data_IF_337432124762
#
_entry.id   IF_337432124762
#
_cell.length_a   1.000
_cell.length_b   1.000
_cell.length_c   1.000
_cell.angle_alpha   90.00
_cell.angle_beta   90.00
_cell.angle_gamma   90.00
#
_symmetry.space_group_name_H-M   'P 1'
#
loop_
_entity.id
_entity.type
_entity.pdbx_description
1 polymer ?
#
# COMPACT_ATOMS: atom_id res chain seq x y z
N UNK A 1 -1.80 0.21 40.01
CA UNK A 1 -1.59 0.19 38.28
C UNK A 1 -2.14 -0.71 37.80
N UNK A 2 -3.43 -0.47 36.74
CA UNK A 2 -3.99 -1.20 36.08
C UNK A 2 -3.23 -1.51 34.66
N UNK A 3 -3.16 -2.98 34.64
CA UNK A 3 -2.62 -3.21 33.43
C UNK A 3 -3.72 -3.47 32.10
N UNK A 4 -3.54 -1.87 30.84
CA UNK A 4 -4.57 -2.35 29.84
C UNK A 4 -4.07 -3.44 28.85
N UNK A 5 -4.55 -4.31 29.00
CA UNK A 5 -4.80 -5.37 27.72
C UNK A 5 -5.68 -5.07 27.45
N UNK A 6 -6.04 -4.12 26.46
CA UNK A 6 -7.24 -3.63 25.80
C UNK A 6 -6.69 -3.82 23.83
N UNK A 7 -8.03 -4.64 23.71
CA UNK A 7 -8.12 -4.83 22.54
C UNK A 7 -7.48 -3.81 21.14
N UNK A 8 -6.73 -3.90 20.18
CA UNK A 8 -6.61 -2.75 19.27
C UNK A 8 -7.98 -2.24 18.84
N UNK A 9 -8.82 -2.12 18.95
CA UNK A 9 -9.87 -1.25 19.23
C UNK A 9 -9.97 -0.28 20.34
N UNK A 10 -10.41 -1.05 21.21
CA UNK A 10 -9.50 -0.10 22.71
C UNK A 10 -8.93 0.76 22.88
N UNK A 11 -7.40 0.74 21.93
CA UNK A 11 -6.25 1.31 21.86
C UNK A 11 -6.72 2.43 21.13
N UNK A 12 -7.57 2.37 19.62
CA UNK A 12 -7.86 3.43 18.68
C UNK A 12 -8.78 4.21 19.52
N UNK A 13 -9.88 3.42 19.96
CA UNK A 13 -10.92 4.87 20.88
C UNK A 13 -10.55 5.39 21.29
N UNK A 14 -9.38 5.23 23.15
CA UNK A 14 -8.50 5.62 23.34
C UNK A 14 -7.67 6.89 23.08
N UNK A 15 -6.89 6.44 21.96
CA UNK A 15 -5.36 7.39 21.10
C UNK A 15 -6.06 8.28 20.27
N UNK A 16 -6.71 7.79 19.50
CA UNK A 16 -7.46 7.93 18.32
C UNK A 16 -8.66 8.58 17.67
N UNK A 17 -9.56 9.11 18.87
CA UNK A 17 -10.96 9.14 18.74
C UNK A 17 -12.03 9.32 17.71
N UNK A 18 -11.21 10.76 17.12
CA UNK A 18 -11.41 11.20 15.87
C UNK A 18 -11.55 10.30 14.85
N UNK A 19 -10.56 9.93 14.78
CA UNK A 19 -10.55 8.13 13.40
C UNK A 19 -11.24 7.35 13.62
N UNK A 20 -11.49 6.85 15.06
CA UNK A 20 -12.60 5.81 15.46
C UNK A 20 -13.74 6.27 14.88
N UNK A 21 -14.25 7.97 15.32
CA UNK A 21 -15.53 8.29 14.67
C UNK A 21 -15.87 8.31 13.27
N UNK A 22 -14.64 8.75 12.75
CA UNK A 22 -14.63 8.40 10.94
C UNK A 22 -15.33 7.14 10.43
N UNK A 23 -14.74 6.43 11.05
CA UNK A 23 -14.57 4.82 10.97
C UNK A 23 -16.62 4.47 10.61
N UNK A 24 -17.08 4.59 12.08
CA UNK A 24 -17.94 4.51 12.54
C UNK A 24 -19.26 5.24 11.36
N UNK A 25 -19.12 6.74 11.49
CA UNK A 25 -19.65 7.33 10.30
C UNK A 25 -19.85 7.04 9.11
N UNK A 26 -18.99 6.08 8.45
CA UNK A 26 -18.69 5.92 7.08
C UNK A 26 -19.17 4.00 6.89
N UNK A 27 -19.41 3.74 8.09
CA UNK A 27 -20.01 2.17 8.06
C UNK A 27 -18.96 1.32 8.32
N UNK A 28 -17.48 1.43 8.52
CA UNK A 28 -16.70 0.96 8.55
C UNK A 28 -16.39 0.04 9.47
N UNK A 29 -16.49 -2.03 9.70
CA UNK A 29 -16.93 -2.28 10.46
C UNK A 29 -14.72 -2.64 10.78
N UNK A 30 -14.77 -2.46 12.40
CA UNK A 30 -13.64 -2.47 13.01
C UNK A 30 -13.03 -3.85 13.28
N UNK A 31 -14.17 -4.37 13.67
CA UNK A 31 -13.68 -5.97 13.91
C UNK A 31 -13.55 -6.57 13.10
N UNK A 32 -13.69 -6.75 11.81
CA UNK A 32 -12.73 -7.32 10.58
C UNK A 32 -12.05 -6.43 9.79
N UNK A 33 -11.46 -5.41 10.44
CA UNK A 33 -10.67 -5.03 10.32
C UNK A 33 -9.11 -5.97 10.53
N UNK A 34 -9.02 -6.32 11.29
CA UNK A 34 -7.42 -7.84 11.27
C UNK A 34 -7.66 -8.53 10.50
N UNK A 35 -8.82 -8.57 9.76
CA UNK A 35 -8.30 -9.56 8.51
C UNK A 35 -7.86 -9.22 6.98
N UNK A 36 -7.61 -7.73 7.15
CA UNK A 36 -7.35 -7.45 5.94
C UNK A 36 -6.25 -6.06 5.83
N UNK A 37 -5.60 -6.14 7.12
CA UNK A 37 -4.60 -5.03 7.41
C UNK A 37 -3.42 -4.66 6.59
N UNK A 38 -3.68 -4.94 5.70
CA UNK A 38 -2.74 -4.39 4.54
C UNK A 38 -3.67 -3.64 3.58
N UNK A 39 -4.99 -4.03 3.38
CA UNK A 39 -5.81 -2.92 2.91
C UNK A 39 -6.14 -1.52 3.79
N UNK A 40 -6.13 -2.04 4.81
CA UNK A 40 -6.43 -0.87 5.54
C UNK A 40 -5.84 0.02 5.78
N UNK A 41 -4.23 -0.04 5.92
CA UNK A 41 -3.20 1.07 5.81
C UNK A 41 -3.88 2.03 4.50
N UNK A 42 -3.75 1.70 3.37
CA UNK A 42 -3.88 2.17 2.51
C UNK A 42 -5.43 3.07 2.35
N UNK A 43 -6.48 2.44 2.99
CA UNK A 43 -7.98 3.00 3.33
C UNK A 43 -7.69 4.14 4.41
N UNK A 44 -7.20 4.04 5.60
CA UNK A 44 -7.21 5.22 6.53
C UNK A 44 -6.15 5.89 5.74
N UNK A 45 -5.57 5.99 4.87
CA UNK A 45 -4.36 6.87 4.13
C UNK A 45 -5.57 8.17 3.51
N UNK A 46 -6.06 7.09 2.18
CA UNK A 46 -7.54 7.81 1.95
C UNK A 46 -8.05 8.73 2.30
N UNK A 47 -8.59 8.22 3.60
CA UNK A 47 -9.24 8.82 4.57
C UNK A 47 -8.80 10.12 5.47
N UNK A 48 -7.86 10.23 5.91
CA UNK A 48 -6.94 11.03 6.67
C UNK A 48 -6.52 11.90 5.93
N UNK A 49 -6.15 12.19 4.47
CA UNK A 49 -5.23 13.21 3.49
C UNK A 49 -6.35 14.53 4.11
N UNK A 50 -6.05 15.56 4.59
CA UNK A 50 -5.81 17.18 4.55
C UNK A 50 -5.55 16.77 3.39
N UNK A 51 -5.80 17.85 2.50
CA UNK A 51 -5.08 18.67 1.85
C UNK A 51 -3.58 19.12 1.44
N UNK A 52 -3.01 18.48 0.61
CA UNK A 52 -1.95 18.59 0.52
C UNK A 52 -1.28 19.64 0.04
N UNK A 53 -0.77 20.38 0.63
CA UNK A 53 -0.24 21.67 -0.49
C UNK A 53 0.50 21.09 -1.53
N UNK A 54 0.28 21.57 -2.75
CA UNK A 54 0.20 21.51 -3.66
C UNK A 54 2.03 21.43 -4.07
N UNK A 55 2.57 20.23 -4.05
CA UNK A 55 4.30 20.29 -4.60
C UNK A 55 4.58 20.59 -5.58
N UNK A 56 5.16 21.59 -6.36
CA UNK A 56 5.14 22.42 -7.97
C UNK A 56 5.80 21.32 -8.17
N UNK A 57 5.43 20.97 -9.40
CA UNK A 57 5.93 19.97 -10.80
C UNK A 57 6.36 21.04 -10.94
N UNK A 58 8.21 20.68 -11.13
CA UNK A 58 9.02 20.82 -11.44
C UNK A 58 9.41 19.71 -13.01
N UNK A 59 9.26 20.11 -13.70
CA UNK A 59 10.07 19.58 -14.92
C UNK A 59 10.85 18.26 -14.45
N UNK A 60 9.82 16.81 -14.82
CA UNK A 60 10.09 15.76 -15.16
C UNK A 60 10.25 15.67 -16.69
N UNK A 61 11.59 15.24 -16.55
CA UNK A 61 12.31 14.70 -18.08
C UNK A 61 11.97 13.67 -18.44
N UNK A 62 11.34 13.56 -19.92
CA UNK A 62 10.85 12.05 -20.66
C UNK A 62 11.93 11.19 -20.59
N UNK A 63 12.96 10.83 -19.53
CA UNK A 63 13.70 9.64 -19.75
C UNK A 63 13.67 8.96 -18.56
N UNK A 64 12.69 9.25 -17.72
CA UNK A 64 11.99 8.71 -15.92
C UNK A 64 11.21 7.54 -16.65
N UNK A 65 9.95 7.95 -17.93
CA UNK A 65 9.12 6.77 -17.99
C UNK A 65 9.69 5.75 -19.04
N UNK A 66 11.11 5.62 -19.44
CA UNK A 66 11.58 4.39 -20.31
C UNK A 66 12.29 3.72 -19.64
N UNK A 67 12.54 3.33 -18.20
CA UNK A 67 12.96 2.52 -17.67
C UNK A 67 12.37 1.87 -16.36
N UNK A 68 11.07 1.43 -16.76
CA UNK A 68 9.65 0.88 -15.41
C UNK A 68 10.11 -0.98 -15.61
N UNK A 69 10.87 -1.20 -15.29
CA UNK A 69 11.32 -2.87 -15.17
C UNK A 69 11.27 -3.38 -14.18
N UNK A 70 10.22 -4.21 -13.88
CA UNK A 70 9.96 -5.69 -12.91
C UNK A 70 11.03 -5.29 -12.26
N UNK A 71 10.88 -5.07 -10.76
CA UNK A 71 12.67 -5.60 -9.60
C UNK A 71 12.06 -6.91 -9.54
N UNK A 72 13.03 -7.90 -9.51
CA UNK A 72 13.34 -9.20 -9.53
C UNK A 72 13.70 -9.46 -8.19
N UNK A 73 13.28 -10.84 -8.02
CA UNK A 73 13.82 -11.33 -6.60
C UNK A 73 15.39 -11.43 -6.44
N UNK A 74 15.80 -11.82 -7.49
CA UNK A 74 17.68 -11.84 -7.86
C UNK A 74 18.10 -10.56 -7.58
N UNK A 75 17.66 -9.37 -7.97
CA UNK A 75 17.95 -7.96 -7.74
C UNK A 75 18.39 -7.54 -6.32
N UNK A 76 17.16 -7.77 -5.25
CA UNK A 76 17.00 -7.72 -4.18
C UNK A 76 18.00 -8.70 -2.95
N UNK A 77 18.87 -10.02 -3.76
CA UNK A 77 19.27 -10.58 -2.78
C UNK A 77 20.24 -9.88 -2.23
N UNK A 78 20.31 -10.35 -1.13
CA UNK A 78 21.76 -10.00 -0.12
C UNK A 78 21.75 -7.94 -0.33
N UNK A 79 20.26 -7.43 -0.34
CA UNK A 79 19.91 -6.30 -0.09
C UNK A 79 19.63 -5.76 1.13
N UNK A 80 20.26 -4.72 1.70
CA UNK A 80 20.00 -4.10 3.38
C UNK A 80 18.78 -3.68 2.54
N UNK A 81 17.58 -3.13 3.90
CA UNK A 81 15.98 -2.68 3.75
C UNK A 81 16.34 -0.96 3.34
N UNK A 82 17.49 -0.34 3.20
CA UNK A 82 18.14 0.85 2.72
C UNK A 82 18.00 0.85 1.32
N UNK A 83 19.08 -0.25 1.04
CA UNK A 83 19.30 -0.48 -0.76
C UNK A 83 18.11 -1.09 -1.21
N UNK A 84 17.55 -1.36 -0.68
CA UNK A 84 16.09 -1.89 -1.25
C UNK A 84 14.97 -0.58 -1.68
N UNK A 85 14.64 -0.11 -0.43
CA UNK A 85 14.59 1.38 -0.29
C UNK A 85 14.73 2.22 -1.29
N UNK A 86 16.16 2.30 -1.36
CA UNK A 86 16.66 3.38 -2.39
C UNK A 86 16.23 3.20 -4.08
N UNK A 87 16.33 1.36 -4.45
CA UNK A 87 16.43 0.75 -5.45
C UNK A 87 14.93 0.63 -6.33
N UNK A 88 13.89 0.65 -5.10
CA UNK A 88 12.40 0.89 -5.37
C UNK A 88 11.77 2.71 -5.76
N UNK A 89 12.18 3.42 -4.78
CA UNK A 89 12.02 4.54 -5.08
C UNK A 89 12.35 4.96 -6.60
N UNK A 90 13.93 4.96 -6.95
CA UNK A 90 14.27 4.95 -7.90
C UNK A 90 13.80 4.62 -8.93
N UNK A 91 13.28 3.22 -8.73
CA UNK A 91 12.93 2.59 -10.38
C UNK A 91 11.08 3.19 -10.41
N UNK A 92 10.04 3.08 -9.20
CA UNK A 92 8.83 3.40 -9.25
C UNK A 92 8.76 4.32 -8.36
N UNK A 93 9.66 5.17 -7.61
CA UNK A 93 9.04 6.65 -7.75
C UNK A 93 8.32 7.46 -8.22
N UNK A 94 8.70 7.29 -9.57
CA UNK A 94 7.30 8.56 -10.86
C UNK A 94 6.14 7.85 -10.40
N UNK A 95 5.90 6.48 -10.65
CA UNK A 95 4.90 5.79 -10.81
C UNK A 95 4.06 6.19 -9.37
N UNK A 96 4.44 6.14 -8.25
CA UNK A 96 4.48 6.44 -6.86
C UNK A 96 3.69 7.88 -6.90
N UNK A 97 4.38 8.52 -7.65
CA UNK A 97 3.75 10.29 -7.67
C UNK A 97 3.23 10.68 -7.87
N UNK A 98 2.59 9.58 -9.62
CA UNK A 98 1.45 9.85 -10.08
C UNK A 98 0.01 9.25 -9.42
N UNK A 99 0.33 7.98 -8.98
CA UNK A 99 -0.81 7.53 -8.01
C UNK A 99 -0.99 8.17 -6.94
N UNK A 100 -0.05 9.04 -6.34
CA UNK A 100 -0.24 10.00 -5.25
C UNK A 100 -1.22 10.94 -5.26
N UNK A 101 -0.76 11.89 -6.91
CA UNK A 101 -1.56 12.57 -7.19
C UNK A 101 -2.17 12.17 -7.87
N UNK A 102 -3.16 11.27 -8.15
CA UNK A 102 -4.01 10.98 -8.70
C UNK A 102 -5.20 10.64 -7.62
N UNK A 103 -4.67 10.06 -6.51
CA UNK A 103 -5.75 9.83 -5.33
C UNK A 103 -5.45 10.96 -4.38
N UNK A 104 -4.82 11.99 -4.15
CA UNK A 104 -4.69 12.65 -3.33
C UNK A 104 -4.13 12.11 -1.95
N UNK A 105 -2.92 11.58 -2.50
CA UNK A 105 -2.31 10.34 -1.20
C UNK A 105 -0.69 11.22 -0.90
N UNK A 106 -0.34 10.58 -0.29
CA UNK A 106 1.02 11.09 0.42
C UNK A 106 2.19 10.19 0.14
N UNK A 107 2.82 10.06 -1.12
CA UNK A 107 3.48 9.71 -1.79
C UNK A 107 4.70 8.18 -1.27
N UNK A 108 4.99 8.83 0.05
CA UNK A 108 5.72 7.92 1.09
C UNK A 108 4.98 7.08 1.41
N UNK A 109 3.59 7.46 1.73
CA UNK A 109 2.61 6.30 2.33
C UNK A 109 2.91 5.15 1.23
N UNK A 110 2.55 5.16 -0.11
CA UNK A 110 2.44 4.20 -1.23
C UNK A 110 3.46 3.86 -0.84
N UNK A 111 5.12 4.14 -0.99
CA UNK A 111 6.16 3.33 -0.79
C UNK A 111 6.21 2.43 0.21
N UNK A 112 5.78 3.19 1.70
CA UNK A 112 5.95 2.60 2.58
C UNK A 112 5.32 1.32 3.18
N UNK A 113 3.91 1.31 2.25
CA UNK A 113 3.42 0.20 1.82
C UNK A 113 3.99 -0.96 1.09
N UNK A 114 4.35 -0.44 -0.36
CA UNK A 114 5.22 -1.11 -1.04
C UNK A 114 6.76 -1.97 -0.42
N UNK A 115 6.87 -1.37 0.50
CA UNK A 115 8.45 -1.88 1.38
C UNK A 115 7.93 -2.69 2.64
N UNK A 116 6.75 -2.17 3.06
CA UNK A 116 6.05 -2.89 4.23
C UNK A 116 5.24 -4.94 3.66
N UNK A 117 5.22 -4.67 2.52
CA UNK A 117 4.32 -5.80 1.82
C UNK A 117 4.99 -6.68 1.08
N UNK A 118 5.86 -6.08 0.39
CA UNK A 118 6.72 -6.91 -0.66
C UNK A 118 8.26 -6.71 -0.64
N UNK A 119 8.94 -5.82 0.14
CA UNK A 119 10.29 -5.04 -0.02
C UNK A 119 10.36 -4.33 -1.53
N UNK A 120 9.25 -4.28 -2.08
CA UNK A 120 9.58 -3.98 -3.36
C UNK A 120 10.03 -5.16 -4.06
N UNK A 121 9.53 -6.32 -3.95
CA UNK A 121 9.82 -7.71 -4.85
C UNK A 121 8.66 -7.12 -5.88
N UNK A 122 8.67 -7.17 -7.11
CA UNK A 122 7.01 -6.90 -7.85
C UNK A 122 6.59 -8.38 -8.11
N UNK A 123 7.46 -9.57 -8.09
CA UNK A 123 7.03 -10.71 -8.47
C UNK A 123 6.34 -11.22 -6.95
N UNK A 124 6.44 -10.40 -6.06
CA UNK A 124 5.82 -11.30 -4.64
C UNK A 124 4.28 -11.54 -4.99
N UNK A 125 4.13 -13.34 -4.38
CA UNK A 125 3.12 -13.79 -4.16
C UNK A 125 3.10 -14.79 -2.69
N UNK A 126 1.76 -14.65 -2.32
CA UNK A 126 1.06 -15.31 -1.09
C UNK A 126 -0.36 -16.20 -1.36
N UNK A 127 0.16 -17.11 -1.29
CA UNK A 127 -0.56 -18.33 -1.02
C UNK A 127 -1.83 -17.67 -0.12
N UNK A 128 -3.12 -17.59 -0.33
CA UNK A 128 -3.93 -17.72 1.35
C UNK A 128 -5.17 -18.67 1.31
N UNK A 129 -4.83 -19.62 1.28
CA UNK A 129 -5.65 -21.19 1.86
C UNK A 129 -6.61 -21.03 1.85
N UNK A 130 -6.62 -20.24 2.97
CA UNK A 130 -8.04 -19.83 4.03
C UNK A 130 -9.22 -19.42 3.18
N UNK A 131 -8.89 -18.56 2.28
CA UNK A 131 -9.50 -17.68 1.58
C UNK A 131 -10.04 -18.42 -0.11
N UNK A 132 -9.04 -19.03 -0.18
CA UNK A 132 -9.07 -20.06 -1.50
C UNK A 132 -8.65 -19.14 -2.62
N UNK A 133 -7.63 -17.99 -2.12
CA UNK A 133 -7.22 -16.89 -3.05
C UNK A 133 -5.82 -16.67 -2.75
N UNK A 134 -4.84 -15.58 -3.74
CA UNK A 134 -3.86 -14.99 -3.32
C UNK A 134 -3.32 -14.10 -3.11
N UNK A 135 -2.82 -13.14 -2.22
CA UNK A 135 -1.67 -11.77 -2.62
C UNK A 135 -0.74 -11.81 -3.60
N UNK A 136 -0.93 -10.52 -4.49
CA UNK A 136 -0.21 -10.38 -5.55
C UNK A 136 0.45 -9.17 -5.52
N UNK A 137 2.25 -9.36 -6.13
CA UNK A 137 3.17 -8.11 -6.28
C UNK A 137 2.99 -6.90 -5.00
N UNK A 138 3.64 -5.69 -5.79
CA UNK A 138 4.15 -4.69 -4.53
C UNK A 138 3.48 -4.69 -3.85
N UNK A 139 2.24 -4.50 -3.87
CA UNK A 139 1.32 -4.23 -2.41
C UNK A 139 0.35 -5.40 -1.95
N UNK A 140 0.58 -6.48 -2.08
CA UNK A 140 0.20 -7.92 -1.85
C UNK A 140 -1.13 -7.94 -1.99
N UNK A 141 -2.16 -7.62 -2.94
CA UNK A 141 -3.32 -7.21 -3.36
C UNK A 141 -4.32 -9.01 -4.00
N UNK A 142 -5.06 -9.20 -2.94
CA UNK A 142 -5.96 -10.33 -3.11
C UNK A 142 -6.39 -10.45 -4.43
N UNK A 143 -6.54 -11.08 -5.67
CA UNK A 143 -7.25 -11.22 -6.80
C UNK A 143 -8.49 -11.17 -6.46
N UNK A 144 -9.20 -11.35 -5.58
CA UNK A 144 -10.68 -11.23 -5.19
C UNK A 144 -10.98 -10.15 -5.03
N UNK A 145 -10.57 -9.22 -4.35
CA UNK A 145 -10.28 -7.35 -4.15
C UNK A 145 -9.75 -6.80 -4.91
N UNK A 146 -8.88 -6.86 -6.17
CA UNK A 146 -8.44 -6.25 -7.09
C UNK A 146 -9.61 -6.25 -7.85
N UNK A 147 -10.57 -7.88 -8.42
CA UNK A 147 -11.57 -7.83 -8.97
C UNK A 147 -12.83 -7.02 -8.68
N UNK A 148 -12.97 -6.85 -7.47
CA UNK A 148 -13.90 -6.18 -6.43
C UNK A 148 -13.67 -4.63 -6.36
N UNK A 149 -12.54 -4.55 -7.07
CA UNK A 149 -12.63 -2.96 -7.48
C UNK A 149 -12.14 -2.43 -8.84
N UNK A 150 -12.53 -3.65 -9.29
CA UNK A 150 -12.80 -2.78 -10.64
C UNK A 150 -11.85 -3.69 -11.94
N UNK A 151 -10.67 -4.22 -11.41
CA UNK A 151 -9.82 -4.99 -12.24
C UNK A 151 -10.54 -5.94 -12.75
N UNK A 152 -9.99 -6.14 -14.53
CA UNK A 152 -10.28 -7.26 -15.23
C UNK A 152 -9.50 -8.43 -15.71
N UNK A 153 -8.46 -8.22 -15.56
CA UNK A 153 -7.38 -8.51 -15.77
C UNK A 153 -7.25 -10.48 -15.41
N UNK A 154 -5.75 -10.65 -15.48
CA UNK A 154 -5.54 -11.89 -14.74
C UNK A 154 -4.45 -11.84 -13.68
N UNK A 155 -4.38 -12.65 -12.84
CA UNK A 155 -4.19 -12.74 -11.84
C UNK A 155 -2.34 -12.28 -11.55
N UNK A 156 -2.07 -12.35 -13.17
CA UNK A 156 -0.06 -12.17 -13.63
C UNK A 156 -0.49 -10.79 -13.77
N UNK A 157 -0.98 -10.09 -14.38
CA UNK A 157 -1.44 -8.55 -14.24
C UNK A 157 -0.80 -8.21 -13.55
N UNK A 158 -1.55 -8.21 -12.43
CA UNK A 158 -0.97 -7.61 -10.66
C UNK A 158 0.53 -7.15 -10.39
N UNK A 159 0.95 -8.21 -11.57
CA UNK A 159 2.72 -7.77 -10.71
C UNK A 159 3.23 -6.77 -11.98
N UNK A 160 2.14 -6.39 -12.78
CA UNK A 160 2.55 -5.18 -13.47
C UNK A 160 2.99 -3.57 -12.14
N UNK A 161 3.71 -3.51 -12.57
CA UNK A 161 3.61 -1.82 -11.37
C UNK A 161 2.78 -0.59 -11.97
N UNK A 162 2.84 -0.66 -13.18
CA UNK A 162 2.03 0.56 -14.05
C UNK A 162 0.68 0.59 -14.01
#
# INVERSE_FOLDING_TARGET
MVTITGSLLDKLKLKNPALYAWFVTRGIELENLTKFTSGIAMAIAIATSSPATPVKANNISSDIQASISPITPQELRGKTDIERANLVWARYGYLIRLCAQKYDLDPNLIFATIMVESGGNTYAIREEPRLHDASYGLGQLLYSTARGIGYRGTPEGLFDPA
#
